data_IF_102004624220
#
_entry.id   IF_102004624220
#
_cell.length_a   1.000
_cell.length_b   1.000
_cell.length_c   1.000
_cell.angle_alpha   90.00
_cell.angle_beta   90.00
_cell.angle_gamma   90.00
#
_symmetry.space_group_name_H-M   'P 1'
#
loop_
_entity.id
_entity.type
_entity.pdbx_description
1 polymer ?
#
# COMPACT_ATOMS: atom_id res chain seq x y z
N UNK A 1 -44.20 30.40 -14.65
CA UNK A 1 -43.55 30.15 -13.32
C UNK A 1 -42.98 28.49 -12.85
N UNK A 2 -43.54 27.82 -13.67
CA UNK A 2 -42.92 26.18 -13.49
C UNK A 2 -41.57 25.95 -13.93
N UNK A 3 -41.10 26.63 -15.17
CA UNK A 3 -40.04 25.94 -15.64
C UNK A 3 -38.58 26.45 -14.16
N UNK A 4 -38.39 27.13 -13.06
CA UNK A 4 -37.93 27.87 -12.81
C UNK A 4 -37.69 26.46 -11.67
N UNK A 5 -38.17 25.62 -11.35
CA UNK A 5 -38.46 24.54 -10.59
C UNK A 5 -37.30 23.69 -11.16
N UNK A 6 -37.72 23.34 -12.09
CA UNK A 6 -37.32 21.99 -12.73
C UNK A 6 -35.35 22.65 -12.47
N UNK A 7 -35.11 23.55 -12.56
CA UNK A 7 -33.61 24.10 -12.51
C UNK A 7 -33.44 24.12 -10.77
N UNK A 8 -33.95 24.02 -9.83
CA UNK A 8 -33.88 24.31 -8.39
C UNK A 8 -33.48 22.79 -8.18
N UNK A 9 -34.34 21.79 -8.69
CA UNK A 9 -34.29 20.30 -8.10
C UNK A 9 -32.78 19.87 -8.80
N UNK A 10 -32.68 19.84 -9.93
CA UNK A 10 -31.62 19.35 -10.67
C UNK A 10 -29.73 19.70 -10.04
N UNK A 11 -29.82 21.55 -9.05
CA UNK A 11 -28.93 21.68 -8.29
C UNK A 11 -29.10 20.44 -7.17
N UNK A 12 -30.19 20.61 -6.35
CA UNK A 12 -29.95 19.87 -5.19
C UNK A 12 -29.91 18.34 -5.09
N UNK A 13 -29.36 17.76 -5.81
CA UNK A 13 -29.08 16.42 -6.37
C UNK A 13 -27.45 16.32 -6.35
N UNK A 14 -26.39 17.53 -6.85
CA UNK A 14 -25.45 17.17 -6.75
C UNK A 14 -24.54 18.05 -5.68
N UNK A 15 -25.63 18.72 -4.27
CA UNK A 15 -25.08 18.88 -3.29
C UNK A 15 -24.81 17.46 -2.21
N UNK A 16 -25.34 16.10 -2.36
CA UNK A 16 -25.50 15.03 -1.78
C UNK A 16 -24.00 14.38 -1.76
N UNK A 17 -22.89 14.46 -2.26
CA UNK A 17 -22.03 14.02 -2.89
C UNK A 17 -20.66 14.48 -1.78
N UNK A 18 -20.91 15.55 -1.30
CA UNK A 18 -19.75 16.19 -0.94
C UNK A 18 -19.74 16.50 0.60
N UNK A 19 -20.14 15.31 1.57
CA UNK A 19 -20.07 15.48 2.87
C UNK A 19 -18.49 15.01 3.14
N UNK A 20 -17.46 16.01 3.53
CA UNK A 20 -16.41 15.59 4.68
C UNK A 20 -16.72 15.13 5.52
N UNK A 21 -17.69 14.35 6.19
CA UNK A 21 -17.60 13.89 7.68
C UNK A 21 -16.56 13.74 7.59
N UNK A 22 -15.65 14.22 8.34
CA UNK A 22 -14.02 13.90 8.99
C UNK A 22 -14.79 12.30 9.88
N UNK A 23 -14.86 11.42 9.49
CA UNK A 23 -14.32 10.43 10.32
C UNK A 23 -12.86 10.53 10.77
N UNK A 24 -12.79 11.04 11.95
CA UNK A 24 -11.53 11.32 12.97
C UNK A 24 -11.12 9.57 12.53
N UNK A 25 -10.18 9.72 12.72
CA UNK A 25 -9.13 8.30 13.07
C UNK A 25 -9.68 8.01 14.18
N UNK A 26 -10.47 7.29 14.63
CA UNK A 26 -10.13 6.45 16.10
C UNK A 26 -8.75 6.33 16.06
N UNK A 27 -8.06 7.00 16.75
CA UNK A 27 -6.84 6.61 17.24
C UNK A 27 -7.22 5.66 18.59
N UNK A 28 -7.65 4.43 17.80
CA UNK A 28 -8.06 2.95 18.95
C UNK A 28 -6.34 2.66 19.60
N UNK A 29 -5.98 3.67 20.62
CA UNK A 29 -5.20 3.42 21.71
C UNK A 29 -5.58 1.82 22.25
N UNK A 30 -5.63 1.00 21.54
CA UNK A 30 -5.24 -0.26 22.15
C UNK A 30 -4.04 -0.15 23.18
N UNK A 31 -4.80 0.37 24.40
CA UNK A 31 -3.15 0.22 24.91
C UNK A 31 -2.30 -1.17 24.92
N UNK A 32 -0.84 -1.00 24.65
CA UNK A 32 -0.14 -1.86 24.53
C UNK A 32 -0.43 -2.44 25.47
N UNK A 33 -1.21 -3.92 25.29
CA UNK A 33 -0.98 -4.74 26.25
C UNK A 33 0.28 -5.80 25.98
N UNK A 34 1.49 -5.10 27.24
CA UNK A 34 2.86 -6.02 27.23
C UNK A 34 2.36 -7.19 27.14
N UNK A 35 2.35 -7.86 26.20
CA UNK A 35 2.84 -9.30 26.23
C UNK A 35 3.78 -10.07 26.90
N UNK A 36 3.73 -10.41 27.98
CA UNK A 36 4.61 -11.27 28.55
C UNK A 36 6.08 -11.04 27.51
N UNK A 37 7.53 -10.75 28.57
CA UNK A 37 8.64 -10.19 27.21
C UNK A 37 9.14 -11.56 27.02
N UNK A 38 8.81 -11.52 25.72
CA UNK A 38 9.15 -12.77 24.74
C UNK A 38 10.65 -13.59 25.29
N UNK A 39 11.00 -15.07 25.49
CA UNK A 39 12.11 -14.92 25.68
C UNK A 39 13.07 -14.52 24.38
N UNK A 40 14.55 -14.11 24.88
CA UNK A 40 15.24 -13.64 23.70
C UNK A 40 15.34 -14.44 22.23
N UNK A 41 14.88 -13.67 21.23
CA UNK A 41 15.34 -14.68 20.00
C UNK A 41 16.87 -15.60 20.23
N UNK A 42 16.65 -16.39 19.81
CA UNK A 42 18.10 -17.14 19.96
C UNK A 42 18.94 -16.53 19.12
N UNK A 43 20.00 -16.30 18.85
CA UNK A 43 20.79 -15.75 18.82
C UNK A 43 21.16 -16.15 17.39
N UNK A 44 20.40 -16.15 16.19
CA UNK A 44 20.17 -16.63 15.03
C UNK A 44 21.16 -15.68 13.81
N UNK A 45 22.06 -16.37 13.58
CA UNK A 45 23.20 -15.42 12.73
C UNK A 45 22.26 -15.46 11.31
N UNK A 46 21.83 -13.97 11.10
CA UNK A 46 21.73 -13.63 9.86
C UNK A 46 20.24 -14.17 9.83
N UNK A 47 19.26 -13.26 10.24
CA UNK A 47 18.21 -12.90 9.92
C UNK A 47 17.94 -12.71 8.23
N UNK A 48 17.34 -13.81 7.48
CA UNK A 48 17.08 -13.60 5.86
C UNK A 48 16.36 -12.23 5.58
N UNK A 49 17.33 -11.51 5.07
CA UNK A 49 16.58 -10.32 4.44
C UNK A 49 15.82 -10.50 3.71
N UNK A 50 14.28 -10.04 4.69
CA UNK A 50 12.98 -10.06 3.77
C UNK A 50 12.96 -8.80 2.48
N UNK A 51 12.67 -8.85 1.15
CA UNK A 51 12.29 -8.10 0.54
C UNK A 51 10.70 -7.58 0.19
N UNK A 52 10.37 -6.58 -0.37
CA UNK A 52 8.97 -6.46 -0.57
C UNK A 52 8.53 -7.21 -1.62
N UNK A 53 7.73 -7.77 -1.75
CA UNK A 53 7.29 -8.79 -2.95
C UNK A 53 6.66 -8.19 -4.01
N UNK A 54 6.83 -6.97 -4.45
CA UNK A 54 6.79 -5.94 -5.87
C UNK A 54 7.33 -6.69 -6.79
N UNK A 55 7.16 -6.40 -7.98
CA UNK A 55 7.71 -7.00 -9.50
C UNK A 55 7.88 -6.04 -10.32
N UNK A 56 8.78 -6.10 -11.05
CA UNK A 56 8.75 -5.33 -12.29
C UNK A 56 8.58 -6.18 -13.69
N UNK A 57 7.80 -5.85 -14.38
CA UNK A 57 7.78 -5.90 -16.18
C UNK A 57 8.74 -5.71 -16.67
N UNK A 58 9.37 -6.30 -17.05
CA UNK A 58 10.60 -6.37 -18.19
C UNK A 58 10.22 -6.38 -19.84
N UNK A 59 11.00 -5.52 -20.46
CA UNK A 59 10.81 -5.66 -22.13
C UNK A 59 9.85 -6.63 -22.91
N UNK A 60 10.45 -7.63 -22.65
CA UNK A 60 10.16 -8.84 -23.41
C UNK A 60 8.77 -9.60 -22.51
N UNK A 61 8.13 -8.60 -21.84
CA UNK A 61 7.10 -9.74 -20.70
C UNK A 61 7.39 -9.92 -20.11
N UNK A 62 8.00 -10.32 -19.51
CA UNK A 62 8.70 -11.50 -18.12
C UNK A 62 8.52 -10.32 -17.04
N UNK A 63 8.67 -11.00 -15.79
CA UNK A 63 8.41 -10.38 -14.64
C UNK A 63 9.66 -10.70 -14.02
N UNK A 64 10.46 -9.87 -13.13
CA UNK A 64 11.64 -9.66 -12.01
C UNK A 64 11.13 -9.25 -10.74
N UNK A 65 11.44 -10.15 -9.14
CA UNK A 65 11.28 -9.82 -8.33
C UNK A 65 12.62 -9.31 -7.74
N UNK A 66 12.72 -8.74 -6.66
CA UNK A 66 13.63 -8.39 -5.44
C UNK A 66 14.40 -9.52 -5.50
N UNK A 67 15.56 -8.99 -5.33
CA UNK A 67 16.76 -10.30 -4.65
C UNK A 67 17.36 -9.79 -3.20
N UNK A 68 17.08 -10.75 -2.47
CA UNK A 68 17.68 -9.95 -1.12
C UNK A 68 19.41 -10.24 -1.02
N UNK A 69 20.06 -11.18 -2.07
CA UNK A 69 21.66 -11.07 -2.21
C UNK A 69 22.33 -9.76 -2.34
N UNK A 70 21.30 -9.11 -3.38
CA UNK A 70 21.67 -7.23 -4.43
C UNK A 70 20.90 -6.52 -3.59
N UNK A 71 20.79 -6.64 -1.75
CA UNK A 71 20.04 -5.37 -1.08
C UNK A 71 18.27 -5.30 -1.35
N UNK A 72 17.62 -6.17 -1.54
CA UNK A 72 17.21 -5.80 -2.47
C UNK A 72 16.41 -5.11 -3.87
N UNK A 73 17.33 -4.83 -4.61
CA UNK A 73 16.84 -4.78 -5.63
C UNK A 73 16.61 -5.57 -6.34
N UNK A 74 16.17 -4.65 -8.01
CA UNK A 74 15.61 -6.01 -8.96
C UNK A 74 16.12 -6.68 -9.56
N UNK A 75 16.03 -8.01 -9.80
CA UNK A 75 16.93 -9.14 -10.88
C UNK A 75 16.69 -8.38 -12.52
N UNK A 76 18.24 -8.83 -12.85
CA UNK A 76 18.15 -8.10 -14.38
C UNK A 76 16.51 -8.69 -15.50
N UNK A 77 16.48 -8.21 -16.30
CA UNK A 77 15.41 -8.63 -17.09
C UNK A 77 16.73 -10.04 -17.92
N UNK A 78 15.66 -11.11 -18.14
CA UNK A 78 16.14 -12.19 -19.57
C UNK A 78 16.90 -11.68 -20.11
N UNK A 79 18.03 -11.47 -20.89
CA UNK A 79 18.63 -10.93 -22.19
C UNK A 79 19.34 -9.86 -22.16
N UNK A 80 19.27 -9.45 -20.83
CA UNK A 80 20.10 -8.01 -20.25
C UNK A 80 21.55 -8.75 -19.95
N UNK A 81 22.38 -8.81 -20.90
CA UNK A 81 23.92 -9.21 -20.86
C UNK A 81 24.58 -8.18 -20.20
N UNK A 82 24.96 -8.35 -19.04
CA UNK A 82 25.57 -7.10 -18.50
C UNK A 82 27.11 -7.28 -18.97
N UNK A 83 27.35 -6.13 -19.56
CA UNK A 83 29.01 -5.62 -19.76
C UNK A 83 29.98 -6.14 -18.90
#
# INVERSE_FOLDING_TARGET
MIRVLAAAALAITLAACSAPESLKPVRSSVGKVALPEAPPPPLVADDPIMCPADVKTCPDGSYVSRNSNKGCAFARCPGETQP
#
